data_IF_515295739254
#
_entry.id   IF_515295739254
#
_cell.length_a   1.000
_cell.length_b   1.000
_cell.length_c   1.000
_cell.angle_alpha   90.00
_cell.angle_beta   90.00
_cell.angle_gamma   90.00
#
_symmetry.space_group_name_H-M   'P 1'
#
loop_
_entity.id
_entity.type
_entity.pdbx_description
1 polymer ?
#
# COMPACT_ATOMS: atom_id res chain seq x y z
N UNK A 1 -45.44 12.70 1.53
CA UNK A 1 -44.50 12.78 3.03
C UNK A 1 -42.83 13.06 2.65
N UNK A 2 -41.96 14.60 2.59
CA UNK A 2 -40.90 14.61 2.43
C UNK A 2 -40.29 14.48 3.85
N UNK A 3 -39.05 13.23 3.58
CA UNK A 3 -38.60 12.80 4.81
C UNK A 3 -37.27 13.69 4.72
N UNK A 4 -36.69 14.75 5.12
CA UNK A 4 -36.08 15.74 5.44
C UNK A 4 -34.59 14.63 6.08
N UNK A 5 -33.77 14.49 4.86
CA UNK A 5 -32.56 13.90 5.24
C UNK A 5 -31.70 14.83 5.99
N UNK A 6 -31.31 14.29 7.30
CA UNK A 6 -30.41 15.54 7.74
C UNK A 6 -28.98 15.15 7.67
N UNK A 7 -28.09 15.72 6.85
CA UNK A 7 -26.66 15.23 6.33
C UNK A 7 -25.82 15.26 7.59
N UNK A 8 -25.03 14.73 8.32
CA UNK A 8 -24.16 15.50 9.55
C UNK A 8 -22.69 16.22 9.02
N UNK A 9 -22.57 17.20 9.60
CA UNK A 9 -20.86 17.96 9.15
C UNK A 9 -19.94 17.15 8.76
N UNK A 10 -19.92 15.97 9.76
CA UNK A 10 -18.95 15.09 9.60
C UNK A 10 -19.76 13.51 9.51
N UNK A 11 -19.06 13.13 8.61
CA UNK A 11 -19.06 11.39 7.80
C UNK A 11 -18.99 10.80 9.57
N UNK A 12 -19.62 9.80 9.94
CA UNK A 12 -19.77 8.86 11.02
C UNK A 12 -19.22 7.10 10.61
N UNK A 13 -18.36 7.48 11.78
CA UNK A 13 -17.05 6.21 11.15
C UNK A 13 -17.58 4.93 11.91
N UNK A 14 -17.49 3.66 10.91
CA UNK A 14 -18.17 2.75 11.34
C UNK A 14 -17.34 1.57 11.90
N UNK A 15 -16.94 1.28 10.97
CA UNK A 15 -15.25 0.68 11.30
C UNK A 15 -14.03 1.05 10.78
N UNK A 16 -13.07 0.31 11.70
CA UNK A 16 -11.83 0.30 10.81
C UNK A 16 -11.01 -1.15 11.10
N UNK A 17 -10.42 -1.43 9.80
CA UNK A 17 -9.91 -2.54 9.71
C UNK A 17 -7.85 -1.72 10.38
N UNK A 18 -7.86 -1.83 11.53
CA UNK A 18 -7.04 -1.29 12.67
C UNK A 18 -5.82 -1.87 12.56
N UNK A 19 -5.74 -3.48 12.17
CA UNK A 19 -4.90 -3.97 12.41
C UNK A 19 -3.95 -4.26 10.59
N UNK A 20 -4.57 -4.04 9.76
CA UNK A 20 -4.09 -3.96 7.95
C UNK A 20 -3.44 -1.97 8.29
N UNK A 21 -4.31 -1.43 8.54
CA UNK A 21 -3.83 0.59 8.79
C UNK A 21 -2.21 0.05 9.38
N UNK A 22 -1.91 -0.65 10.55
CA UNK A 22 -0.84 -0.90 11.65
C UNK A 22 0.17 -1.65 11.23
N UNK A 23 -0.28 -2.62 10.20
CA UNK A 23 0.62 -3.37 9.26
C UNK A 23 1.10 -2.44 8.12
N UNK A 24 0.87 -1.53 7.68
CA UNK A 24 1.30 -1.01 6.70
C UNK A 24 2.11 0.47 7.11
N UNK A 25 1.50 0.74 7.89
CA UNK A 25 1.99 1.76 8.45
C UNK A 25 3.78 1.28 9.14
N UNK A 26 3.83 0.22 10.06
CA UNK A 26 4.68 -0.78 9.85
C UNK A 26 5.93 -0.70 8.67
N UNK A 27 5.77 -1.28 7.38
CA UNK A 27 5.84 -1.55 6.76
C UNK A 27 6.57 -0.17 5.89
N UNK A 28 5.90 0.65 6.44
CA UNK A 28 6.28 2.41 5.80
C UNK A 28 7.13 2.82 6.43
N UNK A 29 7.07 2.44 8.40
CA UNK A 29 8.39 2.85 8.71
C UNK A 29 9.99 2.23 8.36
N UNK A 30 9.58 0.76 7.79
CA UNK A 30 10.72 0.10 7.38
C UNK A 30 11.46 0.86 6.02
N UNK A 31 10.12 1.17 5.23
CA UNK A 31 10.48 1.94 4.00
C UNK A 31 11.35 3.38 4.66
N UNK A 32 10.56 3.98 5.41
CA UNK A 32 11.78 4.99 5.96
C UNK A 32 13.10 4.77 6.07
N UNK A 33 13.15 3.81 6.94
CA UNK A 33 14.01 3.60 7.37
C UNK A 33 15.28 3.19 6.64
N UNK A 34 14.85 2.64 5.36
CA UNK A 34 15.77 2.23 4.13
C UNK A 34 16.30 2.90 3.22
N UNK A 35 15.72 3.99 2.89
CA UNK A 35 15.66 5.20 1.82
C UNK A 35 16.35 6.38 2.98
N UNK A 36 16.35 6.35 4.28
CA UNK A 36 17.29 7.10 5.20
C UNK A 36 18.63 6.64 4.73
N UNK A 37 18.98 4.98 4.93
CA UNK A 37 20.45 4.53 5.05
C UNK A 37 20.71 4.59 3.45
N UNK A 38 19.84 5.09 2.33
CA UNK A 38 20.86 5.22 0.63
C UNK A 38 21.25 6.82 1.04
N UNK A 39 19.94 7.65 1.57
CA UNK A 39 20.50 8.69 1.72
C UNK A 39 21.47 9.40 2.40
N UNK A 40 21.90 8.86 3.80
CA UNK A 40 23.20 8.72 4.30
C UNK A 40 24.00 8.28 3.56
N UNK A 41 24.26 6.99 2.96
CA UNK A 41 25.47 6.62 2.08
C UNK A 41 25.58 7.43 0.97
N UNK A 42 24.35 8.58 0.08
CA UNK A 42 24.55 9.27 -0.96
C UNK A 42 25.29 10.54 0.01
N UNK A 43 25.02 11.05 0.64
CA UNK A 43 25.15 12.17 1.35
C UNK A 43 26.85 12.18 1.68
N UNK A 44 27.22 10.58 2.11
CA UNK A 44 28.74 10.42 2.45
C UNK A 44 30.05 10.58 0.89
N UNK A 45 29.32 10.75 -0.14
CA UNK A 45 29.68 11.29 -1.62
C UNK A 45 29.76 12.47 -1.47
N UNK A 46 29.46 13.39 -0.92
CA UNK A 46 30.27 14.61 -0.81
C UNK A 46 29.09 15.40 -2.52
N UNK A 47 27.98 14.81 -3.01
CA UNK A 47 27.81 14.89 -4.48
C UNK A 47 26.27 15.89 -3.66
N UNK A 48 25.99 17.01 -2.89
CA UNK A 48 24.86 17.55 -2.03
C UNK A 48 24.33 16.47 -2.22
N UNK A 49 22.43 17.01 -1.66
CA UNK A 49 21.44 16.56 -1.04
C UNK A 49 20.77 15.42 -2.54
N UNK A 50 21.06 14.19 -2.19
CA UNK A 50 19.54 13.86 -2.57
C UNK A 50 18.49 13.47 -2.99
N UNK A 51 17.71 13.90 -4.34
CA UNK A 51 16.16 14.33 -4.45
C UNK A 51 15.35 13.03 -4.61
N UNK A 52 14.39 13.34 -4.44
CA UNK A 52 13.39 12.04 -4.90
C UNK A 52 13.48 11.60 -6.13
N UNK A 53 13.85 11.96 -7.22
CA UNK A 53 14.42 11.86 -8.43
C UNK A 53 15.28 11.08 -8.91
N UNK A 54 16.33 10.97 -8.56
CA UNK A 54 17.83 10.71 -8.20
C UNK A 54 17.36 9.48 -7.32
N UNK A 55 16.34 9.46 -6.39
CA UNK A 55 16.46 8.28 -5.80
C UNK A 55 15.73 6.64 -6.88
N UNK A 56 14.75 7.63 -7.67
CA UNK A 56 14.01 6.75 -8.71
C UNK A 56 14.80 6.25 -9.93
N UNK A 57 16.05 7.09 -10.04
CA UNK A 57 16.96 6.84 -11.13
C UNK A 57 17.76 5.82 -10.42
N UNK A 58 18.37 5.84 -9.31
CA UNK A 58 18.95 4.99 -8.81
C UNK A 58 18.68 3.31 -8.46
N UNK A 59 17.43 3.41 -8.17
CA UNK A 59 16.50 2.27 -7.92
C UNK A 59 16.41 1.72 -9.63
N UNK A 60 16.49 2.42 -10.88
CA UNK A 60 15.63 1.54 -12.27
C UNK A 60 17.57 1.46 -12.80
N UNK A 61 18.64 1.91 -11.70
CA UNK A 61 20.16 2.48 -13.05
C UNK A 61 20.91 2.00 -12.53
N UNK A 62 22.09 1.72 -12.50
CA UNK A 62 23.23 1.34 -11.95
C UNK A 62 23.69 2.93 -11.40
N UNK A 63 24.30 2.48 -10.07
CA UNK A 63 24.44 4.13 -9.20
C UNK A 63 25.62 4.64 -10.16
N UNK A 64 26.47 3.86 -10.46
CA UNK A 64 27.75 4.27 -11.13
C UNK A 64 27.86 5.64 -12.27
N UNK A 65 26.47 5.52 -13.36
CA UNK A 65 26.44 6.54 -14.13
C UNK A 65 25.81 7.07 -13.80
N UNK A 66 24.51 7.17 -12.90
CA UNK A 66 24.08 8.47 -12.50
C UNK A 66 25.26 9.27 -11.54
N UNK A 67 26.10 8.44 -10.55
CA UNK A 67 26.82 9.36 -9.94
C UNK A 67 27.87 10.15 -11.05
N UNK A 68 27.94 9.65 -12.40
CA UNK A 68 29.25 9.82 -13.08
C UNK A 68 28.74 11.19 -14.01
N UNK A 69 27.06 11.23 -13.51
CA UNK A 69 26.52 12.47 -14.81
C UNK A 69 27.13 13.60 -13.86
N UNK A 70 26.58 13.26 -12.49
CA UNK A 70 26.24 13.91 -10.98
C UNK A 70 27.61 14.96 -11.02
N UNK A 71 28.74 14.00 -11.01
CA UNK A 71 30.09 14.89 -11.07
C UNK A 71 30.53 14.99 -12.23
N UNK A 72 30.49 14.81 -13.46
CA UNK A 72 30.60 15.52 -14.54
C UNK A 72 30.18 16.92 -15.05
N UNK A 73 28.72 17.17 -14.33
CA UNK A 73 27.70 18.35 -15.11
C UNK A 73 27.42 17.91 -16.40
N UNK A 74 26.66 19.28 -16.77
CA UNK A 74 26.07 19.55 -17.81
C UNK A 74 27.19 19.65 -19.04
N UNK A 75 28.19 20.31 -18.70
CA UNK A 75 28.95 21.46 -19.59
C UNK A 75 30.36 20.57 -20.03
N UNK A 76 30.46 20.89 -20.84
CA UNK A 76 31.95 20.76 -21.38
C UNK A 76 33.06 21.36 -20.52
N UNK A 77 34.12 20.38 -20.10
CA UNK A 77 35.21 20.99 -19.15
C UNK A 77 36.55 21.67 -20.20
N UNK A 78 36.65 22.79 -19.72
CA UNK A 78 37.49 23.23 -20.85
C UNK A 78 39.09 23.81 -19.84
N UNK A 79 40.42 23.04 -20.17
CA UNK A 79 41.61 22.92 -19.53
C UNK A 79 42.95 23.64 -20.45
N UNK A 80 42.86 24.84 -20.26
CA UNK A 80 43.85 25.62 -21.11
C UNK A 80 42.68 25.48 -22.56
N UNK A 81 43.59 25.28 -24.06
CA UNK A 81 42.94 25.02 -24.93
C UNK A 81 42.12 23.97 -25.04
N UNK A 82 42.39 22.95 -24.46
CA UNK A 82 41.21 21.69 -25.15
C UNK A 82 39.91 22.24 -24.32
N UNK A 83 38.93 21.14 -25.39
CA UNK A 83 37.62 20.97 -24.10
C UNK A 83 37.67 20.18 -24.73
N UNK A 84 36.72 19.27 -23.41
CA UNK A 84 36.48 17.97 -23.25
C UNK A 84 35.42 18.01 -22.94
N UNK A 85 34.33 16.93 -24.16
CA UNK A 85 33.54 16.58 -24.02
C UNK A 85 32.43 16.26 -22.99
N UNK A 86 31.52 16.11 -21.99
CA UNK A 86 31.12 15.50 -21.06
C UNK A 86 30.94 14.14 -20.94
N UNK A 87 30.89 13.56 -22.20
CA UNK A 87 30.86 11.51 -22.25
C UNK A 87 32.78 11.86 -21.59
N UNK A 88 33.60 12.47 -22.54
CA UNK A 88 35.36 12.12 -22.19
C UNK A 88 35.63 12.49 -20.65
N UNK A 89 34.35 13.45 -20.19
CA UNK A 89 35.24 13.23 -18.87
C UNK A 89 34.25 12.69 -18.07
N UNK A 90 33.22 12.43 -18.27
CA UNK A 90 32.56 11.13 -17.64
C UNK A 90 33.31 10.01 -17.41
N UNK A 91 33.91 9.17 -18.70
CA UNK A 91 34.96 8.19 -18.96
C UNK A 91 36.30 8.36 -17.60
N UNK A 92 36.78 9.90 -17.63
CA UNK A 92 37.70 10.05 -16.71
C UNK A 92 37.67 10.43 -15.42
N UNK A 93 36.67 9.95 -15.18
CA UNK A 93 36.30 10.73 -13.56
C UNK A 93 36.27 9.31 -12.91
N UNK A 94 37.62 9.31 -11.77
CA UNK A 94 37.84 7.90 -10.84
C UNK A 94 36.44 8.60 -10.09
N UNK A 95 35.67 7.15 -9.45
CA UNK A 95 34.02 7.16 -8.47
C UNK A 95 34.58 6.79 -7.30
N UNK A 96 34.22 7.43 -6.25
CA UNK A 96 34.78 7.21 -4.79
C UNK A 96 33.58 5.70 -4.72
N UNK A 97 34.23 5.05 -3.56
CA UNK A 97 33.84 3.15 -3.40
C UNK A 97 32.31 3.57 -3.20
N UNK A 98 31.40 2.93 -3.93
CA UNK A 98 30.00 3.06 -3.63
C UNK A 98 29.76 1.99 -3.34
N UNK A 99 30.43 0.87 -2.53
CA UNK A 99 29.62 -0.17 -1.92
C UNK A 99 28.43 0.09 -0.84
N UNK A 100 28.94 0.93 0.11
CA UNK A 100 27.93 1.62 0.73
C UNK A 100 26.83 1.90 0.11
N UNK A 101 26.42 2.49 -0.81
CA UNK A 101 25.36 3.09 -1.58
C UNK A 101 24.64 1.68 -2.15
N UNK A 102 25.48 1.18 -3.10
CA UNK A 102 24.97 -0.39 -3.69
C UNK A 102 24.52 -1.01 -2.59
N UNK A 103 24.49 -1.32 -1.58
CA UNK A 103 24.26 -2.29 -0.86
C UNK A 103 23.32 -1.52 0.06
N UNK A 104 22.37 -0.42 0.21
CA UNK A 104 21.66 0.05 0.72
C UNK A 104 20.23 0.38 -0.12
N UNK A 105 20.54 0.36 -1.81
CA UNK A 105 19.80 0.87 -2.66
C UNK A 105 19.46 -1.27 -3.13
N UNK A 106 20.38 -1.93 -2.72
CA UNK A 106 20.04 -3.43 -2.56
C UNK A 106 18.50 -3.52 -1.96
N UNK A 107 19.03 -3.34 -0.57
CA UNK A 107 18.08 -3.68 0.47
C UNK A 107 16.88 -2.61 0.24
N UNK A 108 16.89 -1.38 -0.46
CA UNK A 108 15.37 -1.39 -1.04
C UNK A 108 15.03 -1.40 -2.19
N UNK A 109 15.57 -2.44 -2.84
CA UNK A 109 15.06 -2.75 -4.45
C UNK A 109 14.36 -4.41 -3.51
N UNK A 110 14.89 -5.25 -2.82
CA UNK A 110 14.69 -5.93 -1.98
C UNK A 110 13.05 -6.14 -1.31
N UNK A 111 13.18 -4.81 -0.66
CA UNK A 111 11.94 -4.84 0.28
C UNK A 111 10.59 -4.46 -0.92
N UNK A 112 10.82 -3.48 -2.16
CA UNK A 112 9.92 -3.34 -3.12
C UNK A 112 9.89 -4.51 -3.53
N UNK A 113 10.68 -5.93 -3.95
CA UNK A 113 10.28 -6.86 -4.76
C UNK A 113 9.23 -7.73 -3.61
N UNK A 114 9.77 -7.44 -2.29
CA UNK A 114 8.55 -8.51 -1.56
C UNK A 114 7.24 -8.06 -1.79
N UNK A 115 7.31 -6.09 -1.65
CA UNK A 115 5.95 -5.68 -1.48
C UNK A 115 5.35 -5.83 -3.09
N UNK A 116 5.68 -6.06 -3.96
CA UNK A 116 5.28 -6.36 -5.18
C UNK A 116 4.53 -7.66 -5.18
N UNK A 117 4.29 -8.20 -3.85
CA UNK A 117 3.48 -9.55 -3.89
C UNK A 117 2.38 -9.40 -2.84
N UNK A 118 2.21 -7.83 -2.78
CA UNK A 118 0.99 -7.73 -1.74
C UNK A 118 -0.64 -7.10 -2.41
N UNK A 119 -1.40 -7.42 -1.04
CA UNK A 119 -2.38 -6.82 -2.18
C UNK A 119 -2.97 -5.95 -2.30
N UNK A 120 -3.96 -5.23 -3.37
CA UNK A 120 -4.02 -4.32 -3.77
C UNK A 120 -3.12 -3.18 -3.96
N UNK A 121 -2.19 -3.43 -4.21
CA UNK A 121 -0.94 -2.83 -5.06
C UNK A 121 -0.20 -1.34 -4.12
N UNK A 122 -0.83 -1.38 -2.63
CA UNK A 122 -0.48 -0.31 -1.52
C UNK A 122 0.84 -1.02 -0.91
N UNK A 123 1.75 0.15 -2.17
CA UNK A 123 3.34 0.16 -1.86
C UNK A 123 3.76 0.66 -0.79
N UNK A 124 4.38 0.37 0.41
CA UNK A 124 5.04 1.17 1.69
C UNK A 124 6.07 2.54 0.69
N UNK A 125 6.71 1.97 0.09
CA UNK A 125 7.62 2.99 -0.78
C UNK A 125 7.08 4.38 -0.90
N UNK A 126 5.78 4.16 -1.45
CA UNK A 126 5.00 5.14 -2.00
C UNK A 126 4.85 6.53 -0.89
N UNK A 127 4.65 6.04 0.59
CA UNK A 127 4.73 6.72 1.60
C UNK A 127 6.03 7.44 1.98
N UNK A 128 7.02 7.26 1.43
CA UNK A 128 8.59 7.67 1.55
C UNK A 128 8.49 9.06 0.72
N UNK A 129 9.03 9.76 1.38
CA UNK A 129 9.60 11.20 0.24
C UNK A 129 10.54 11.85 0.80
N UNK A 130 11.64 12.15 -0.17
CA UNK A 130 12.76 12.75 0.17
C UNK A 130 12.62 14.48 0.14
N UNK A 131 12.55 15.19 0.96
CA UNK A 131 12.87 16.98 1.18
C UNK A 131 13.82 17.62 1.40
N UNK A 132 14.44 18.28 0.69
CA UNK A 132 15.35 18.81 1.15
C UNK A 132 16.83 18.03 1.40
N UNK A 133 16.68 17.19 1.19
CA UNK A 133 17.73 15.88 1.51
C UNK A 133 17.59 15.02 3.03
N UNK A 134 16.43 15.31 3.26
CA UNK A 134 15.74 14.42 4.35
C UNK A 134 14.64 13.75 4.45
N UNK A 135 14.88 12.43 4.76
CA UNK A 135 13.71 11.01 4.55
C UNK A 135 12.29 11.57 5.42
N UNK A 136 11.21 11.61 4.85
CA UNK A 136 10.32 11.68 5.53
C UNK A 136 8.93 10.99 5.27
N UNK A 137 8.05 11.26 5.46
CA UNK A 137 6.73 10.11 5.69
C UNK A 137 5.85 11.26 4.61
N UNK A 138 5.14 10.13 3.89
CA UNK A 138 3.83 11.10 2.82
C UNK A 138 3.09 10.96 3.33
N UNK A 139 2.67 12.34 4.73
CA UNK A 139 1.44 12.15 4.89
C UNK A 139 -0.04 11.91 4.41
N UNK A 140 -0.04 12.59 3.14
CA UNK A 140 -1.29 12.46 2.03
C UNK A 140 -1.65 10.90 1.85
N UNK A 141 -0.50 9.71 1.95
CA UNK A 141 -0.42 8.61 1.70
C UNK A 141 -0.85 8.12 2.51
N UNK A 142 -0.12 8.37 3.74
CA UNK A 142 -0.72 7.37 4.84
C UNK A 142 -2.32 7.49 5.40
N UNK A 143 -2.71 8.83 4.91
CA UNK A 143 -4.32 9.18 5.19
C UNK A 143 -4.87 8.27 4.06
N UNK A 144 -4.50 8.17 2.48
CA UNK A 144 -5.30 7.37 2.19
C UNK A 144 -5.21 6.12 2.47
N UNK A 145 -4.75 5.47 2.52
CA UNK A 145 -4.69 4.22 3.17
C UNK A 145 -5.21 3.95 4.46
N UNK A 146 -5.48 5.12 5.50
CA UNK A 146 -6.17 4.99 6.70
C UNK A 146 -7.81 5.43 6.54
N UNK A 147 -7.95 6.01 5.01
CA UNK A 147 -9.23 5.89 4.93
C UNK A 147 -9.77 4.66 4.18
N UNK A 148 -8.74 4.08 2.90
CA UNK A 148 -9.50 2.73 2.24
C UNK A 148 -9.60 1.71 3.45
N UNK A 149 -9.19 1.80 4.60
CA UNK A 149 -9.54 0.99 5.39
C UNK A 149 -10.09 1.54 6.41
N UNK A 150 -11.24 2.56 6.67
CA UNK A 150 -12.31 2.93 7.70
C UNK A 150 -13.33 3.07 6.84
N UNK A 151 -14.35 2.38 7.25
CA UNK A 151 -15.61 2.43 6.49
C UNK A 151 -16.60 3.61 7.12
N UNK A 152 -17.18 5.02 6.73
CA UNK A 152 -17.53 5.66 6.97
C UNK A 152 -19.07 5.96 6.63
N UNK A 153 -20.20 6.01 7.49
CA UNK A 153 -21.52 6.45 6.68
C UNK A 153 -21.94 7.98 7.07
N UNK A 154 -22.71 8.95 5.46
CA UNK A 154 -22.92 9.71 5.53
C UNK A 154 -24.21 10.32 5.73
N UNK A 155 -24.89 9.32 6.39
CA UNK A 155 -26.39 9.18 6.84
C UNK A 155 -26.65 8.63 8.48
N UNK A 156 -27.90 8.83 9.05
CA UNK A 156 -27.90 7.59 9.77
C UNK A 156 -28.78 6.50 9.46
N UNK A 157 -29.55 6.82 7.90
CA UNK A 157 -29.48 5.47 7.06
C UNK A 157 -28.70 4.45 6.63
N UNK A 158 -27.53 5.24 5.76
CA UNK A 158 -26.38 4.67 5.53
C UNK A 158 -25.92 2.87 7.22
N UNK A 159 -25.63 4.03 8.04
CA UNK A 159 -25.10 3.75 9.69
C UNK A 159 -26.10 2.45 9.55
N UNK A 160 -27.32 2.51 9.68
CA UNK A 160 -28.42 1.23 10.07
C UNK A 160 -28.49 0.27 9.11
N UNK A 161 -28.16 1.06 7.78
CA UNK A 161 -27.92 -0.35 6.88
C UNK A 161 -26.52 -0.97 6.98
N UNK A 162 -25.63 -0.51 7.39
CA UNK A 162 -24.47 -1.11 7.97
C UNK A 162 -24.08 -1.62 9.43
N UNK A 163 -24.92 -1.86 10.25
CA UNK A 163 -25.21 -2.48 11.00
C UNK A 163 -25.81 -3.81 11.00
N UNK A 164 -27.13 -3.80 10.02
CA UNK A 164 -27.52 -4.58 9.66
C UNK A 164 -26.62 -5.71 8.63
N UNK A 165 -25.98 -5.02 7.85
CA UNK A 165 -25.34 -6.42 6.94
C UNK A 165 -24.04 -6.67 7.72
N UNK A 166 -23.59 -5.81 8.74
CA UNK A 166 -22.56 -6.65 9.95
C UNK A 166 -23.12 -7.56 10.62
N UNK A 167 -24.33 -7.58 11.38
CA UNK A 167 -25.31 -8.57 11.65
C UNK A 167 -25.51 -9.48 11.00
N UNK A 168 -25.74 -9.75 9.63
CA UNK A 168 -26.18 -10.33 8.40
C UNK A 168 -24.50 -11.00 8.29
N UNK A 169 -23.00 -10.62 8.55
CA UNK A 169 -21.89 -11.02 8.15
C UNK A 169 -21.54 -12.01 9.59
N UNK A 170 -21.86 -11.31 10.64
CA UNK A 170 -21.57 -12.54 11.88
C UNK A 170 -22.35 -13.79 12.08
N UNK A 171 -23.53 -13.45 11.26
CA UNK A 171 -24.53 -14.92 11.11
C UNK A 171 -23.81 -15.57 10.31
N UNK A 172 -23.68 -15.52 9.46
CA UNK A 172 -22.96 -16.18 8.13
C UNK A 172 -21.40 -16.72 8.64
N UNK A 173 -20.59 -16.16 9.42
CA UNK A 173 -19.42 -16.14 9.73
C UNK A 173 -19.64 -17.26 10.61
N UNK A 174 -20.44 -17.11 11.86
CA UNK A 174 -20.66 -18.25 12.44
C UNK A 174 -21.30 -19.94 11.91
N UNK A 175 -22.34 -19.54 11.07
CA UNK A 175 -22.85 -20.35 10.26
C UNK A 175 -21.68 -21.42 9.41
N UNK A 176 -20.50 -20.88 8.70
CA UNK A 176 -19.59 -21.17 8.39
C UNK A 176 -18.65 -21.90 9.07
N UNK A 177 -18.22 -21.50 10.34
CA UNK A 177 -17.46 -22.44 11.28
C UNK A 177 -18.04 -23.55 11.45
N UNK A 178 -19.28 -23.73 11.88
CA UNK A 178 -20.43 -24.11 12.58
C UNK A 178 -20.74 -25.47 11.78
N UNK A 179 -21.04 -25.29 10.54
CA UNK A 179 -21.62 -25.94 9.68
C UNK A 179 -21.05 -26.49 8.16
N UNK A 180 -19.43 -25.95 8.03
CA UNK A 180 -18.94 -26.06 6.78
C UNK A 180 -18.77 -24.96 5.30
N UNK A 181 -18.19 -24.59 5.10
CA UNK A 181 -18.01 -23.64 4.25
C UNK A 181 -19.10 -23.93 2.82
N UNK A 182 -19.27 -25.51 2.85
CA UNK A 182 -20.19 -25.44 1.43
C UNK A 182 -21.49 -25.13 1.46
N UNK A 183 -22.13 -25.19 3.00
CA UNK A 183 -23.64 -24.49 2.54
C UNK A 183 -23.67 -23.33 2.76
N UNK A 184 -22.51 -22.31 3.09
CA UNK A 184 -22.62 -20.88 2.87
C UNK A 184 -22.61 -19.97 1.54
N UNK A 185 -22.04 -21.02 0.84
CA UNK A 185 -21.99 -20.74 -0.94
C UNK A 185 -23.54 -21.16 -1.56
N UNK A 186 -24.14 -22.19 -1.02
CA UNK A 186 -25.87 -22.28 -1.36
C UNK A 186 -26.39 -21.66 -1.07
N UNK A 187 -26.56 -21.06 0.29
CA UNK A 187 -27.45 -19.95 0.42
C UNK A 187 -27.16 -18.83 -0.41
N UNK A 188 -26.03 -17.96 -0.31
CA UNK A 188 -25.28 -16.75 -1.20
C UNK A 188 -25.99 -16.88 -2.34
N UNK A 189 -25.78 -18.09 -3.32
CA UNK A 189 -26.61 -18.15 -4.40
C UNK A 189 -28.11 -18.59 -4.73
N UNK A 190 -28.95 -18.54 -3.54
CA UNK A 190 -30.27 -18.54 -3.89
C UNK A 190 -30.75 -16.57 -3.36
N UNK A 191 -30.03 -16.28 -3.21
CA UNK A 191 -30.27 -14.56 -3.06
C UNK A 191 -29.76 -13.58 -4.06
N UNK A 192 -28.93 -14.11 -4.89
CA UNK A 192 -28.80 -13.77 -6.02
C UNK A 192 -29.52 -13.87 -7.15
N UNK A 193 -30.75 -13.77 -7.57
CA UNK A 193 -31.57 -13.98 -8.54
C UNK A 193 -31.84 -12.24 -8.49
N UNK A 194 -31.29 -11.54 -9.90
CA UNK A 194 -31.12 -10.64 -10.33
C UNK A 194 -32.37 -10.06 -10.91
N UNK A 195 -32.95 -9.12 -10.31
CA UNK A 195 -34.08 -7.90 -10.95
C UNK A 195 -33.40 -6.70 -11.10
N UNK A 196 -33.29 -5.90 -11.46
CA UNK A 196 -33.01 -4.66 -11.95
C UNK A 196 -34.30 -3.93 -11.39
N UNK A 197 -33.47 -3.21 -10.20
CA UNK A 197 -34.61 -2.49 -9.08
C UNK A 197 -34.44 -1.85 -8.11
N UNK A 198 -33.33 -2.39 -7.39
CA UNK A 198 -33.56 -2.02 -5.53
C UNK A 198 -33.08 -3.08 -5.22
N UNK A 199 -32.21 -3.32 -3.74
CA UNK A 199 -32.15 -4.50 -2.86
C UNK A 199 -32.98 -4.81 -1.72
N UNK A 200 -33.83 -5.96 -2.22
CA UNK A 200 -34.69 -6.52 -1.35
C UNK A 200 -34.13 -8.08 -1.19
N UNK A 201 -33.26 -8.52 0.05
CA UNK A 201 -33.02 -9.74 0.67
C UNK A 201 -34.91 -9.85 1.24
N UNK A 202 -34.93 -11.06 0.78
CA UNK A 202 -35.94 -12.52 1.56
C UNK A 202 -35.15 -13.27 2.13
N UNK A 203 -34.45 -13.97 3.15
CA UNK A 203 -34.07 -15.07 3.65
C UNK A 203 -35.28 -15.75 3.98
N UNK A 204 -34.99 -16.56 3.06
CA UNK A 204 -35.95 -18.34 3.59
C UNK A 204 -35.13 -18.78 4.36
N UNK A 205 -34.78 -19.11 5.35
CA UNK A 205 -33.91 -20.15 5.85
C UNK A 205 -34.87 -21.70 6.04
N UNK A 206 -34.67 -22.74 4.79
CA UNK A 206 -35.15 -24.05 4.86
C UNK A 206 -33.97 -25.02 5.65
N UNK A 207 -34.17 -25.03 7.10
CA UNK A 207 -33.37 -26.38 7.79
C UNK A 207 -33.83 -27.37 7.20
N UNK A 208 -32.43 -27.76 6.53
CA UNK A 208 -32.54 -29.50 5.91
C UNK A 208 -32.49 -30.50 7.79
N UNK A 209 -33.49 -31.08 7.68
CA UNK A 209 -33.14 -31.92 8.95
C UNK A 209 -32.52 -33.07 8.59
N UNK A 210 -31.11 -33.21 9.25
CA UNK A 210 -30.27 -33.84 9.23
C UNK A 210 -30.64 -35.04 9.80
N UNK A 211 -30.56 -36.26 8.70
CA UNK A 211 -31.08 -37.86 9.86
C UNK A 211 -29.69 -37.51 10.29
N UNK A 212 -30.39 -38.13 11.84
CA UNK A 212 -29.09 -38.88 13.11
C UNK A 212 -28.83 -40.30 12.71
N UNK A 213 -27.87 -40.85 11.92
CA UNK A 213 -27.55 -41.73 11.59
C UNK A 213 -26.52 -41.93 13.02
N UNK A 214 -27.42 -42.55 14.21
CA UNK A 214 -26.62 -43.01 15.36
C UNK A 214 -25.94 -44.43 14.88
N UNK A 215 -24.81 -44.10 14.96
CA UNK A 215 -24.05 -45.35 15.30
C UNK A 215 -24.06 -45.81 16.67
N UNK A 216 -24.27 -46.97 16.31
CA UNK A 216 -24.59 -47.88 17.83
C UNK A 216 -23.43 -48.48 17.85
N UNK A 217 -22.30 -48.02 19.10
CA UNK A 217 -21.44 -48.72 19.26
C UNK A 217 -21.44 -50.15 19.99
N UNK A 218 -21.27 -51.14 19.41
CA UNK A 218 -21.37 -52.73 20.30
C UNK A 218 -20.27 -53.53 19.66
#
# INVERSE_FOLDING_TARGET
>A
MMIKVEIPSEPIQMAQETDKINSYRQRAGQALQLVQEVVVAYKALELGDLTQAELNRLLKQRPQQLIREKVAGTEPVRIGTLTFSTEKVQELIELPDLRTLEKALSEVQEFQQREARTPYGLKALDSVMIVEGVVVANAEKLNQVEAMYTTYAVTEAEKEAYLYMKEAADILDYLSSKYSTNFVGDVLRQVTDYQAGGYTTNINIHLLKSKVTSRRVG
#
